data_IF_448539695757
#
_entry.id   IF_448539695757
#
_cell.length_a   1.000
_cell.length_b   1.000
_cell.length_c   1.000
_cell.angle_alpha   90.00
_cell.angle_beta   90.00
_cell.angle_gamma   90.00
#
_symmetry.space_group_name_H-M   'P 1'
#
loop_
_entity.id
_entity.type
_entity.pdbx_description
1 polymer ?
#
# COMPACT_ATOMS: atom_id res chain seq x y z
N UNK A 1 4.96 36.82 19.02
CA UNK A 1 4.29 36.60 17.67
C UNK A 1 4.04 34.94 18.27
N UNK A 2 2.46 34.73 18.03
CA UNK A 2 1.72 33.32 17.86
C UNK A 2 3.03 32.73 16.81
N UNK A 3 3.11 31.68 17.17
CA UNK A 3 3.61 30.45 15.94
C UNK A 3 2.75 29.89 14.93
N UNK A 4 1.23 30.31 15.27
CA UNK A 4 0.74 29.41 14.37
C UNK A 4 0.39 29.39 13.00
N UNK A 5 1.22 29.92 12.14
CA UNK A 5 1.41 30.05 11.05
C UNK A 5 1.75 28.74 10.45
N UNK A 6 3.20 28.92 11.68
CA UNK A 6 3.78 27.40 11.50
C UNK A 6 3.17 25.96 11.37
N UNK A 7 2.39 25.80 12.52
CA UNK A 7 1.26 24.54 12.18
C UNK A 7 0.28 24.61 11.04
N UNK A 8 -0.09 25.43 10.50
CA UNK A 8 -1.22 25.65 8.96
C UNK A 8 -0.17 25.25 8.46
N UNK A 9 1.03 25.94 8.09
CA UNK A 9 1.83 25.64 6.81
C UNK A 9 2.53 23.65 7.25
N UNK A 10 3.02 23.28 8.44
CA UNK A 10 3.06 21.53 8.59
C UNK A 10 1.95 21.06 8.03
N UNK A 11 1.15 21.23 8.88
CA UNK A 11 -0.85 21.02 8.08
C UNK A 11 -0.79 20.30 6.65
N UNK A 12 -0.61 21.71 5.74
CA UNK A 12 -0.72 22.14 4.39
C UNK A 12 0.36 21.06 3.65
N UNK A 13 2.02 21.28 4.34
CA UNK A 13 2.61 20.11 3.95
C UNK A 13 2.59 18.45 3.47
N UNK A 14 1.64 18.03 4.94
CA UNK A 14 1.48 16.86 5.35
C UNK A 14 0.59 16.67 4.55
N UNK A 15 -0.47 17.64 4.23
CA UNK A 15 -1.86 17.07 3.66
C UNK A 15 -1.57 16.65 1.66
N UNK A 16 -0.54 17.75 1.66
CA UNK A 16 0.23 17.25 0.11
C UNK A 16 1.30 16.06 0.11
N UNK A 17 1.53 15.99 0.98
CA UNK A 17 2.81 14.73 0.82
C UNK A 17 1.64 13.30 0.95
N UNK A 18 0.67 13.02 2.23
CA UNK A 18 -0.28 12.48 1.97
C UNK A 18 -1.37 11.98 0.90
N UNK A 19 -1.53 13.51 0.22
CA UNK A 19 -2.33 12.70 -1.32
C UNK A 19 -1.55 12.39 -2.27
N UNK A 20 -0.24 12.61 -2.36
CA UNK A 20 0.85 12.03 -2.69
C UNK A 20 1.29 10.78 -2.95
N UNK A 21 1.13 10.26 -1.10
CA UNK A 21 1.12 8.46 -0.92
C UNK A 21 -0.36 8.18 -1.38
N UNK A 22 -1.91 8.76 -1.05
CA UNK A 22 -2.71 8.09 -1.86
C UNK A 22 -2.88 7.79 -2.85
N UNK A 23 -2.05 8.66 -3.89
CA UNK A 23 -1.67 8.40 -5.29
C UNK A 23 -0.83 7.14 -5.51
N UNK A 24 -0.03 7.15 -4.56
CA UNK A 24 1.24 6.22 -5.53
C UNK A 24 0.65 4.46 -4.64
N UNK A 25 -0.40 4.45 -3.93
CA UNK A 25 -1.11 3.68 -3.70
C UNK A 25 -1.25 2.86 -5.07
N UNK A 26 -2.29 3.75 -5.85
CA UNK A 26 -2.79 3.13 -7.19
C UNK A 26 -1.70 2.04 -7.87
N UNK A 27 -0.50 2.18 -8.10
CA UNK A 27 0.76 2.14 -8.44
C UNK A 27 1.80 0.78 -7.42
N UNK A 28 0.57 0.46 -6.55
CA UNK A 28 1.42 -0.81 -5.59
C UNK A 28 2.21 -0.51 -4.55
N UNK A 29 2.81 1.12 -4.70
CA UNK A 29 3.46 1.79 -3.74
C UNK A 29 2.83 1.23 -1.54
N UNK A 30 3.91 1.56 -0.82
CA UNK A 30 3.23 1.30 0.16
C UNK A 30 2.84 2.68 1.01
N UNK A 31 2.15 3.39 -0.11
CA UNK A 31 1.77 4.91 0.79
C UNK A 31 1.10 4.77 1.71
N UNK A 32 0.13 3.84 2.08
CA UNK A 32 -0.74 3.70 3.39
C UNK A 32 0.12 3.86 4.60
N UNK A 33 1.14 3.32 4.34
CA UNK A 33 2.40 3.06 5.27
C UNK A 33 2.63 3.98 5.60
N UNK A 34 3.53 4.22 4.51
CA UNK A 34 4.91 5.77 4.77
C UNK A 34 3.87 7.10 4.80
N UNK A 35 3.05 7.31 4.70
CA UNK A 35 1.67 8.56 5.47
C UNK A 35 1.45 8.04 7.12
N UNK A 36 1.16 7.06 7.59
CA UNK A 36 0.93 6.51 8.84
C UNK A 36 2.36 6.58 9.95
N UNK A 37 3.51 6.55 9.15
CA UNK A 37 4.70 6.39 9.82
C UNK A 37 5.56 8.07 9.73
N UNK A 38 4.83 8.56 9.11
CA UNK A 38 4.91 10.31 8.93
C UNK A 38 4.18 10.89 10.00
N UNK A 39 2.84 10.73 9.95
CA UNK A 39 1.86 10.88 11.20
C UNK A 39 2.41 10.78 12.86
N UNK A 40 2.68 9.31 13.20
CA UNK A 40 3.59 8.79 14.10
C UNK A 40 5.12 9.79 14.26
N UNK A 41 5.43 10.03 13.26
CA UNK A 41 7.07 10.96 13.29
C UNK A 41 6.26 12.08 13.74
N UNK A 42 5.35 12.77 13.19
CA UNK A 42 5.06 14.26 13.62
C UNK A 42 4.60 14.38 15.30
N UNK A 43 3.55 13.24 15.35
CA UNK A 43 3.21 13.12 16.81
C UNK A 43 4.17 12.63 17.98
N UNK A 44 5.31 11.79 17.46
CA UNK A 44 6.15 11.68 17.94
C UNK A 44 7.12 13.05 18.85
N UNK A 45 7.74 13.75 17.79
CA UNK A 45 8.23 14.94 17.84
C UNK A 45 7.42 15.42 18.46
N UNK A 46 6.68 16.32 18.87
CA UNK A 46 5.80 17.08 19.39
C UNK A 46 5.56 16.51 20.67
N UNK A 47 5.02 15.27 21.11
CA UNK A 47 5.46 14.55 22.66
C UNK A 47 6.91 14.58 23.32
N UNK A 48 7.57 14.77 22.03
CA UNK A 48 9.09 14.85 22.79
C UNK A 48 9.51 16.97 22.68
N UNK A 49 9.28 17.19 22.14
CA UNK A 49 10.00 18.51 22.35
C UNK A 49 8.82 19.84 22.32
N UNK A 50 7.50 19.71 22.42
CA UNK A 50 6.68 20.17 23.11
C UNK A 50 6.10 19.91 24.31
N UNK A 51 6.71 19.17 24.98
CA UNK A 51 6.61 19.06 26.21
C UNK A 51 5.64 19.75 27.41
N UNK A 52 5.78 21.46 27.42
CA UNK A 52 4.74 22.06 28.00
C UNK A 52 3.68 22.40 27.97
N UNK A 53 3.11 21.96 26.83
CA UNK A 53 1.81 21.71 26.75
C UNK A 53 1.36 20.73 25.42
N UNK A 54 1.29 19.66 25.71
CA UNK A 54 1.04 18.35 24.89
C UNK A 54 -0.11 18.78 23.92
N UNK A 55 0.19 19.70 23.01
CA UNK A 55 -0.68 19.43 21.60
C UNK A 55 -0.51 18.05 21.17
N UNK A 56 -2.13 17.51 21.40
CA UNK A 56 -2.15 16.30 20.90
C UNK A 56 -2.82 16.76 19.40
N UNK A 57 -1.96 15.97 18.65
CA UNK A 57 -1.91 16.62 16.94
C UNK A 57 -3.12 15.85 16.42
N UNK A 58 -2.72 14.38 16.28
CA UNK A 58 -3.63 13.16 15.83
C UNK A 58 -4.02 12.29 16.90
N UNK A 59 -3.33 12.02 18.17
CA UNK A 59 -3.62 11.44 19.03
C UNK A 59 -3.65 9.68 18.71
N UNK A 60 -2.57 8.85 19.88
CA UNK A 60 -2.68 7.23 19.37
C UNK A 60 -3.67 6.77 18.93
N UNK A 61 -5.39 6.99 19.31
CA UNK A 61 -6.23 6.67 19.33
C UNK A 61 -6.88 6.73 17.81
N UNK A 62 -6.19 7.81 17.08
CA UNK A 62 -6.39 7.61 15.62
C UNK A 62 -5.37 7.03 14.68
N UNK A 63 -3.81 7.33 15.06
CA UNK A 63 -3.11 6.42 14.80
C UNK A 63 -3.38 4.87 14.87
N UNK A 64 -3.89 4.40 15.86
CA UNK A 64 -4.08 2.89 16.27
C UNK A 64 -5.28 2.91 15.14
N UNK A 65 -6.56 3.74 15.30
CA UNK A 65 -7.12 3.14 14.09
C UNK A 65 -6.92 3.58 12.62
N UNK A 66 -6.21 3.99 11.95
CA UNK A 66 -5.55 3.99 10.62
C UNK A 66 -4.53 2.94 11.03
N UNK A 67 -3.99 2.18 11.45
CA UNK A 67 -3.05 1.36 11.56
C UNK A 67 -4.09 -0.05 10.78
N UNK A 68 -4.82 -0.26 12.11
CA UNK A 68 -6.00 -1.31 11.75
C UNK A 68 -6.47 -1.20 10.29
N UNK A 69 -7.04 0.09 9.75
CA UNK A 69 -7.50 0.19 8.77
C UNK A 69 -6.74 -0.04 7.81
N UNK A 70 -5.53 0.53 7.54
CA UNK A 70 -4.48 0.37 6.49
C UNK A 70 -3.82 -1.63 6.52
N UNK A 71 -3.81 -2.31 7.95
CA UNK A 71 -3.94 -3.58 8.00
C UNK A 71 -5.58 -4.22 7.38
N UNK A 72 -6.59 -3.68 6.99
CA UNK A 72 -7.86 -4.29 6.52
C UNK A 72 -7.60 -4.12 5.01
N UNK A 73 -7.26 -2.58 4.48
CA UNK A 73 -6.65 -2.82 3.34
C UNK A 73 -5.30 -3.41 2.69
N UNK A 74 -4.61 -4.03 3.22
CA UNK A 74 -3.13 -4.92 3.17
C UNK A 74 -4.07 -6.49 2.81
N UNK A 75 -5.04 -6.68 3.58
CA UNK A 75 -5.68 -8.19 4.14
C UNK A 75 -7.06 -8.33 2.60
N UNK A 76 -7.50 -7.31 2.49
CA UNK A 76 -8.45 -7.08 1.44
C UNK A 76 -7.27 -7.37 0.00
N UNK A 77 -6.20 -6.34 -0.55
CA UNK A 77 -5.60 -6.49 -1.43
C UNK A 77 -4.94 -7.68 -1.62
N UNK A 78 -4.63 -8.93 -0.52
CA UNK A 78 -4.08 -9.94 -0.73
C UNK A 78 -4.95 -11.00 -0.99
N UNK A 79 -6.51 -10.58 -0.57
CA UNK A 79 -7.43 -11.77 -0.50
C UNK A 79 -7.77 -11.27 -1.95
N UNK A 80 -7.69 -10.37 -2.19
CA UNK A 80 -8.68 -10.01 -3.72
C UNK A 80 -7.30 -10.76 -4.92
N UNK A 81 -6.04 -10.87 -4.59
CA UNK A 81 -5.41 -11.53 -5.51
C UNK A 81 -5.17 -12.95 -5.00
N UNK A 82 -5.30 -13.40 -3.62
CA UNK A 82 -5.73 -14.99 -3.96
C UNK A 82 -7.12 -15.49 -4.47
N UNK A 83 -7.81 -14.65 -4.19
CA UNK A 83 -9.40 -15.20 -4.93
C UNK A 83 -9.60 -15.14 -6.10
N UNK A 84 -8.93 -14.34 -7.10
CA UNK A 84 -8.28 -14.00 -8.22
C UNK A 84 -7.80 -15.34 -8.83
N UNK A 85 -6.55 -15.90 -8.31
CA UNK A 85 -5.51 -16.62 -8.66
C UNK A 85 -6.49 -18.11 -8.52
N UNK A 86 -7.13 -18.15 -7.25
CA UNK A 86 -8.07 -19.77 -6.68
C UNK A 86 -8.79 -19.82 -7.67
N UNK A 87 -9.61 -18.75 -8.44
CA UNK A 87 -11.14 -19.01 -9.11
C UNK A 87 -10.29 -19.30 -10.59
N UNK A 88 -8.86 -19.07 -10.87
CA UNK A 88 -8.33 -19.22 -12.43
C UNK A 88 -7.79 -20.48 -12.22
N UNK A 89 -7.99 -21.33 -11.07
CA UNK A 89 -7.38 -22.28 -10.84
C UNK A 89 -5.81 -22.69 -10.21
N UNK A 90 -5.32 -21.76 -9.74
CA UNK A 90 -3.92 -21.62 -9.04
C UNK A 90 -4.30 -22.77 -8.13
N UNK A 91 -2.87 -23.48 -8.01
CA UNK A 91 -1.95 -23.61 -6.40
C UNK A 91 -2.36 -22.93 -5.58
N UNK A 92 -1.62 -23.11 -4.11
CA UNK A 92 -1.09 -22.65 -3.35
C UNK A 92 0.51 -22.47 -3.34
N UNK A 93 0.96 -22.71 -4.48
CA UNK A 93 2.79 -22.16 -4.67
C UNK A 93 2.29 -21.50 -5.51
N UNK A 94 1.55 -21.19 -6.23
CA UNK A 94 1.09 -20.45 -7.48
C UNK A 94 1.17 -19.23 -6.77
N UNK A 95 0.20 -19.31 -5.95
CA UNK A 95 -0.68 -18.06 -4.98
C UNK A 95 0.67 -17.07 -4.01
N UNK A 96 1.77 -18.48 -3.48
CA UNK A 96 2.88 -17.49 -3.01
C UNK A 96 3.75 -17.07 -3.67
N UNK A 97 3.94 -17.81 -4.85
CA UNK A 97 4.75 -17.58 -6.33
C UNK A 97 4.22 -15.80 -6.38
N UNK A 98 3.31 -15.74 -6.98
CA UNK A 98 2.13 -14.46 -7.29
C UNK A 98 2.50 -12.95 -5.93
N UNK A 99 2.95 -13.80 -4.73
CA UNK A 99 2.77 -12.64 -3.96
C UNK A 99 4.66 -11.90 -4.03
N UNK A 100 5.22 -13.17 -3.62
CA UNK A 100 6.72 -13.39 -3.84
C UNK A 100 7.28 -11.93 -5.35
N UNK A 101 6.92 -12.52 -6.05
CA UNK A 101 6.79 -12.11 -7.43
C UNK A 101 6.96 -10.71 -7.61
N UNK A 102 5.27 -10.31 -7.36
CA UNK A 102 5.10 -9.12 -7.16
C UNK A 102 5.95 -7.94 -6.31
N UNK A 103 5.85 -8.40 -4.99
CA UNK A 103 6.76 -7.67 -4.36
C UNK A 103 8.32 -7.91 -4.71
N UNK A 104 9.23 -8.52 -5.55
CA UNK A 104 10.33 -8.65 -5.53
C UNK A 104 10.26 -7.51 -7.45
N UNK A 105 9.26 -7.69 -7.92
CA UNK A 105 9.12 -7.44 -9.24
C UNK A 105 8.40 -5.86 -9.09
N UNK A 106 7.96 -5.56 -8.59
CA UNK A 106 7.92 -4.00 -7.50
C UNK A 106 9.02 -3.30 -7.26
N UNK A 107 9.82 -3.92 -6.44
CA UNK A 107 11.25 -3.27 -6.45
C UNK A 107 12.49 -3.44 -7.73
N UNK A 108 12.04 -4.31 -8.39
CA UNK A 108 13.00 -4.31 -9.53
C UNK A 108 12.54 -3.20 -10.21
N UNK A 109 11.20 -3.29 -10.74
CA UNK A 109 10.32 -2.01 -11.40
C UNK A 109 11.02 -0.32 -11.08
N UNK A 110 10.82 -0.62 -9.77
CA UNK A 110 11.14 0.98 -9.40
C UNK A 110 12.63 1.34 -9.91
N UNK A 111 13.76 1.14 -10.50
CA UNK A 111 14.80 0.69 -11.09
C UNK A 111 14.86 0.95 -12.29
N UNK A 112 13.17 1.28 -12.89
CA UNK A 112 13.15 1.90 -14.29
C UNK A 112 13.19 3.05 -14.26
N UNK A 113 13.80 3.81 -15.04
CA UNK A 113 13.75 5.73 -15.02
C UNK A 113 12.44 5.88 -15.42
N UNK A 114 11.25 5.42 -15.37
CA UNK A 114 10.08 5.89 -15.39
C UNK A 114 9.10 5.76 -14.39
N UNK A 115 9.55 7.22 -13.32
CA UNK A 115 8.83 6.94 -12.11
C UNK A 115 7.74 6.18 -11.59
N UNK A 116 7.18 5.67 -10.76
CA UNK A 116 5.35 5.14 -10.40
C UNK A 116 5.00 4.01 -11.23
N UNK A 117 5.45 4.60 -12.93
CA UNK A 117 5.27 3.33 -14.22
C UNK A 117 5.87 2.20 -13.72
N UNK A 118 6.96 2.06 -13.56
CA UNK A 118 8.31 1.52 -13.22
C UNK A 118 7.66 0.17 -12.52
N UNK A 119 7.51 1.15 -11.20
CA UNK A 119 7.31 0.09 -9.71
C UNK A 119 6.18 -1.00 -10.29
N UNK A 120 5.04 0.01 -10.73
CA UNK A 120 3.27 -0.74 -11.19
C UNK A 120 3.74 -2.34 -12.43
N UNK A 121 4.46 -1.67 -13.65
CA UNK A 121 4.61 -2.57 -14.26
C UNK A 121 5.37 -3.96 -13.73
N UNK A 122 6.34 -3.45 -13.43
CA UNK A 122 6.77 -4.81 -12.16
C UNK A 122 6.38 -5.27 -11.26
N UNK A 123 5.74 -4.73 -10.58
CA UNK A 123 4.76 -5.28 -9.80
C UNK A 123 3.38 -6.47 -10.62
N UNK A 124 3.18 -5.94 -11.84
CA UNK A 124 2.22 -6.92 -12.33
C UNK A 124 2.82 -8.16 -13.05
N UNK A 125 3.95 -7.55 -13.77
CA UNK A 125 5.00 -8.78 -14.20
C UNK A 125 5.34 -9.94 -13.37
N UNK A 126 5.97 -9.21 -12.47
CA UNK A 126 6.21 -10.17 -11.23
C UNK A 126 5.45 -10.97 -10.67
N UNK A 127 3.99 -10.82 -10.46
CA UNK A 127 3.24 -10.98 -9.82
C UNK A 127 2.78 -12.50 -10.96
N UNK A 128 2.83 -12.31 -12.62
CA UNK A 128 2.64 -13.18 -13.17
C UNK A 128 3.81 -13.67 -13.25
N UNK A 129 4.36 -13.56 -13.58
CA UNK A 129 5.59 -14.43 -13.44
C UNK A 129 6.04 -15.60 -11.98
N UNK A 130 6.18 -14.48 -11.32
CA UNK A 130 6.08 -15.71 -9.95
C UNK A 130 5.17 -16.65 -9.96
N UNK A 131 3.85 -16.05 -10.07
CA UNK A 131 2.81 -17.24 -9.67
C UNK A 131 3.07 -18.22 -10.92
N UNK A 132 3.73 -18.25 -12.28
CA UNK A 132 3.93 -19.27 -13.25
C UNK A 132 4.76 -19.86 -12.99
N UNK A 133 5.80 -19.08 -11.99
CA UNK A 133 7.20 -20.33 -11.58
C UNK A 133 6.60 -20.91 -10.62
N UNK A 134 5.69 -20.44 -9.08
CA UNK A 134 4.83 -21.36 -8.80
C UNK A 134 4.01 -22.25 -9.10
N UNK A 135 3.49 -22.50 -10.26
CA UNK A 135 2.52 -23.15 -10.90
C UNK A 135 3.57 -24.22 -11.80
N UNK A 136 4.48 -24.22 -12.05
CA UNK A 136 5.60 -24.73 -12.71
C UNK A 136 5.76 -26.24 -11.81
N UNK A 137 6.14 -25.39 -10.34
CA UNK A 137 6.13 -26.19 -8.96
C UNK A 137 5.66 -26.86 -8.62
N UNK A 138 4.34 -26.79 -8.91
CA UNK A 138 3.09 -28.12 -8.41
C UNK A 138 2.42 -28.64 -9.49
N UNK A 139 3.27 -30.03 -9.22
CA UNK A 139 2.82 -31.04 -10.05
C UNK A 139 3.78 -30.50 -11.49
N UNK A 140 3.18 -31.75 -12.96
CA UNK A 140 3.47 -31.11 -13.96
C UNK A 140 2.91 -31.01 -14.82
N UNK A 141 2.64 -29.54 -14.35
CA UNK A 141 2.04 -27.99 -15.41
C UNK A 141 2.90 -27.53 -16.57
N UNK A 142 2.12 -27.55 -17.46
CA UNK A 142 2.91 -27.22 -18.49
C UNK A 142 2.95 -25.64 -18.55
N UNK A 143 3.55 -24.63 -19.26
CA UNK A 143 3.71 -23.27 -18.96
C UNK A 143 1.93 -23.31 -19.62
N UNK A 144 1.45 -23.07 -20.66
CA UNK A 144 0.07 -23.03 -21.42
C UNK A 144 -1.02 -22.89 -19.96
N UNK A 145 -0.56 -23.96 -19.00
CA UNK A 145 -1.63 -24.57 -17.65
C UNK A 145 -1.65 -23.04 -17.11
N UNK A 146 -0.50 -22.39 -16.79
CA UNK A 146 -0.04 -21.54 -15.55
C UNK A 146 -0.59 -20.02 -16.07
N UNK A 147 -0.66 -19.62 -17.71
CA UNK A 147 -1.52 -18.58 -17.92
C UNK A 147 -2.82 -18.46 -17.33
N UNK A 148 -3.69 -18.45 -17.43
CA UNK A 148 -4.96 -18.70 -16.78
C UNK A 148 -4.76 -18.33 -15.07
N UNK A 149 -4.14 -19.08 -14.30
CA UNK A 149 -4.00 -19.14 -13.27
C UNK A 149 -3.00 -17.50 -12.63
N UNK A 150 -2.17 -17.17 -13.83
CA UNK A 150 -1.06 -16.09 -13.47
C UNK A 150 -1.82 -14.51 -13.73
N UNK A 151 -2.89 -14.65 -14.91
CA UNK A 151 -3.84 -13.62 -14.97
C UNK A 151 -4.56 -13.49 -13.71
N UNK A 152 -5.44 -14.49 -13.33
CA UNK A 152 -6.38 -14.38 -12.57
C UNK A 152 -5.69 -14.26 -11.16
N UNK A 153 -4.66 -13.93 -11.27
CA UNK A 153 -3.50 -13.28 -9.68
C UNK A 153 -3.12 -11.93 -10.15
N UNK A 154 -2.75 -11.83 -11.44
CA UNK A 154 -2.40 -10.41 -11.25
C UNK A 154 -3.90 -9.73 -11.65
N UNK A 155 -5.11 -9.88 -11.68
CA UNK A 155 -6.47 -9.00 -12.00
C UNK A 155 -6.68 -9.09 -10.92
N UNK A 156 -6.85 -10.22 -9.76
CA UNK A 156 -6.80 -10.86 -8.59
C UNK A 156 -6.86 -9.04 -8.02
N UNK A 157 -4.90 -9.16 -8.08
CA UNK A 157 -4.23 -8.09 -7.58
C UNK A 157 -4.70 -6.77 -7.58
N UNK A 158 -4.87 -6.45 -8.98
CA UNK A 158 -5.35 -4.95 -9.16
C UNK A 158 -6.59 -4.38 -8.74
N UNK A 159 -7.49 -5.58 -8.66
CA UNK A 159 -8.84 -5.03 -8.33
C UNK A 159 -8.50 -4.96 -6.58
N UNK A 160 -7.90 -5.94 -5.81
CA UNK A 160 -7.51 -5.56 -4.67
C UNK A 160 -6.87 -4.30 -4.32
N UNK A 161 -5.69 -3.93 -5.03
CA UNK A 161 -4.88 -2.48 -4.81
C UNK A 161 -6.29 -1.02 -5.19
N UNK A 162 -7.12 -1.49 -5.99
CA UNK A 162 -8.40 -0.44 -6.48
C UNK A 162 -8.90 -0.30 -5.19
N UNK A 163 -9.60 -1.73 -5.07
CA UNK A 163 -10.25 -1.53 -3.63
C UNK A 163 -9.97 -1.29 -1.94
N UNK A 164 -8.72 -1.06 -1.94
CA UNK A 164 -7.84 -0.39 -1.09
C UNK A 164 -7.82 1.25 -1.16
N UNK A 165 -7.96 2.08 -2.32
CA UNK A 165 -8.24 3.19 -2.11
C UNK A 165 -8.96 4.08 -1.72
N UNK A 166 -10.17 3.49 -1.05
CA UNK A 166 -10.90 4.68 -0.38
C UNK A 166 -10.59 3.98 0.85
N UNK A 167 -9.76 3.47 1.32
CA UNK A 167 -9.06 3.00 2.68
C UNK A 167 -7.92 4.50 2.98
N UNK A 168 -7.35 4.24 1.68
CA UNK A 168 -5.65 4.70 1.92
C UNK A 168 -6.63 6.32 1.53
N UNK A 169 -7.69 6.94 1.55
CA UNK A 169 -8.47 8.45 1.30
C UNK A 169 -8.67 9.08 2.60
N UNK A 170 -9.69 7.31 3.41
CA UNK A 170 -10.26 7.93 4.73
C UNK A 170 -9.27 7.78 5.64
N UNK A 171 -8.58 7.19 5.45
CA UNK A 171 -7.12 7.61 6.71
C UNK A 171 -6.62 9.15 6.33
N UNK A 172 -6.14 8.74 5.13
CA UNK A 172 -5.51 10.27 4.71
C UNK A 172 -6.55 11.98 5.22
N UNK A 173 -7.88 11.58 4.97
CA UNK A 173 -9.21 12.60 5.43
C UNK A 173 -9.09 12.90 6.45
N UNK A 174 -9.01 11.61 7.49
CA UNK A 174 -8.53 11.56 9.01
C UNK A 174 -7.47 12.38 9.26
N UNK A 175 -6.40 12.00 9.01
CA UNK A 175 -5.28 13.01 9.82
C UNK A 175 -4.88 13.93 9.44
N UNK A 176 -5.31 14.14 7.80
CA UNK A 176 -5.54 15.99 7.51
C UNK A 176 -6.69 16.82 8.84
N UNK A 177 -7.55 15.63 8.83
CA UNK A 177 -8.57 17.07 9.45
C UNK A 177 -7.94 17.14 11.00
N UNK A 178 -7.85 16.12 11.41
CA UNK A 178 -6.84 16.32 12.80
C UNK A 178 -5.50 17.33 13.25
N UNK A 179 -4.99 17.77 11.64
CA UNK A 179 -3.88 18.54 11.95
C UNK A 179 -4.36 20.04 11.55
N UNK A 180 -6.05 20.32 11.53
CA UNK A 180 -6.43 21.52 11.35
C UNK A 180 -7.36 21.92 12.46
N UNK A 181 -7.88 21.23 13.43
CA UNK A 181 -8.78 21.07 14.53
C UNK A 181 -8.23 21.48 15.92
#
# INVERSE_FOLDING_TARGET
MSYDWIQYVVASVFALIGLVCVVSVVVSLPGTWVMIALACLIELLDTVYLSSDPAVTFGWRVLLAAIVLAGFGELFEFLAGALGAKTAGSSGRGMLGALIGGVVGAIAGTFIPVPVLGTLIGAVAGTFIGASVGELSHEERTIRQTLKPATGATIGRLLGTLAKLPIAFAIWLVLVISMFV
#
